data_IF_880129755176
#
_entry.id   IF_880129755176
#
_cell.length_a   1.000
_cell.length_b   1.000
_cell.length_c   1.000
_cell.angle_alpha   90.00
_cell.angle_beta   90.00
_cell.angle_gamma   90.00
#
_symmetry.space_group_name_H-M   'P 1'
#
loop_
_entity.id
_entity.type
_entity.pdbx_description
1 polymer ?
#
# COMPACT_ATOMS: atom_id res chain seq x y z
N UNK A 1 4.15 27.65 9.59
CA UNK A 1 4.39 26.33 10.04
C UNK A 1 4.51 25.34 9.68
N UNK A 2 5.49 24.98 9.99
CA UNK A 2 5.77 23.66 9.58
C UNK A 2 4.69 22.52 9.16
N UNK A 3 4.20 22.21 8.58
CA UNK A 3 2.91 21.20 8.14
C UNK A 3 3.58 19.46 8.94
N UNK A 4 2.84 18.98 10.04
CA UNK A 4 3.53 17.94 10.68
C UNK A 4 2.60 17.39 9.38
N UNK A 5 4.00 16.21 9.37
CA UNK A 5 3.49 14.60 8.31
C UNK A 5 3.55 13.65 9.34
N UNK A 6 3.61 12.78 9.02
CA UNK A 6 3.14 11.14 9.45
C UNK A 6 3.50 9.81 8.77
N UNK A 7 3.22 9.03 9.33
CA UNK A 7 3.39 8.16 8.08
C UNK A 7 2.03 6.45 9.41
N UNK A 8 1.37 6.05 9.01
CA UNK A 8 0.94 4.88 9.60
C UNK A 8 1.05 3.78 9.22
N UNK A 9 1.79 2.58 9.78
CA UNK A 9 1.84 1.29 9.16
C UNK A 9 0.85 0.61 9.66
N UNK A 10 -0.49 -0.48 8.76
CA UNK A 10 -0.73 -1.46 9.32
C UNK A 10 -0.93 -2.31 8.07
N UNK A 11 -1.97 -4.01 8.78
CA UNK A 11 -1.99 -4.50 8.02
C UNK A 11 -2.30 -4.74 6.58
N UNK A 12 -2.57 -5.21 5.46
CA UNK A 12 -3.61 -4.64 4.56
C UNK A 12 -4.42 -5.31 4.87
N UNK A 13 -5.53 -5.19 4.01
CA UNK A 13 -7.35 -5.54 4.20
C UNK A 13 -7.69 -6.39 2.72
N UNK A 14 -8.26 -6.92 2.66
CA UNK A 14 -8.72 -7.72 1.50
C UNK A 14 -9.69 -7.03 0.39
N UNK A 15 -9.83 -5.31 0.72
CA UNK A 15 -10.17 -4.31 -0.25
C UNK A 15 -9.55 -3.16 -0.06
N UNK A 16 -8.25 -3.11 0.16
CA UNK A 16 -7.77 -2.15 0.20
C UNK A 16 -7.14 -1.48 -1.67
N UNK A 17 -7.00 -2.07 -2.33
CA UNK A 17 -6.46 -2.20 -3.46
C UNK A 17 -7.98 -1.51 -4.21
N UNK A 18 -8.82 -2.26 -4.32
CA UNK A 18 -10.20 -1.66 -4.62
C UNK A 18 -10.81 -0.35 -4.62
N UNK A 19 -10.31 -0.05 -3.02
CA UNK A 19 -10.25 1.39 -2.38
C UNK A 19 -9.67 2.28 -2.93
N UNK A 20 -8.30 2.09 -2.91
CA UNK A 20 -7.21 3.31 -3.78
C UNK A 20 -7.52 3.05 -4.77
N UNK A 21 -7.50 2.00 -6.03
CA UNK A 21 -8.05 2.38 -7.31
C UNK A 21 -9.15 2.91 -7.19
N UNK A 22 -9.92 3.47 -6.52
CA UNK A 22 -11.56 4.52 -6.48
C UNK A 22 -12.30 3.37 -7.42
N UNK A 23 -12.05 2.14 -7.25
CA UNK A 23 -12.95 1.21 -7.98
C UNK A 23 -14.64 0.83 -7.22
N UNK A 24 -14.55 1.40 -5.44
CA UNK A 24 -15.36 1.40 -4.91
C UNK A 24 -16.43 2.58 -4.76
N UNK A 25 -17.60 2.80 -4.86
CA UNK A 25 -17.91 4.02 -4.49
C UNK A 25 -18.39 3.94 -3.22
N UNK A 26 -17.54 5.03 -2.88
CA UNK A 26 -17.90 5.69 -1.30
C UNK A 26 -18.57 6.79 -0.57
N UNK A 27 -19.48 7.20 0.09
CA UNK A 27 -20.35 8.36 -0.27
C UNK A 27 -19.27 9.68 0.35
N UNK A 28 -18.09 8.88 1.67
CA UNK A 28 -17.38 10.43 2.17
C UNK A 28 -16.46 10.57 0.55
N UNK A 29 -16.21 9.98 -0.30
CA UNK A 29 -14.53 10.20 -1.73
C UNK A 29 -15.25 11.38 -2.25
N UNK A 30 -14.97 12.66 -2.50
CA UNK A 30 -14.75 13.82 -3.28
C UNK A 30 -14.57 13.01 -4.62
N UNK A 31 -15.59 12.39 -5.66
CA UNK A 31 -15.90 11.81 -6.84
C UNK A 31 -15.29 12.69 -7.86
N UNK A 32 -15.34 13.99 -7.63
CA UNK A 32 -15.36 15.33 -8.53
C UNK A 32 -13.46 15.27 -8.81
N UNK A 33 -13.02 15.14 -7.39
CA UNK A 33 -11.13 15.28 -7.53
C UNK A 33 -10.73 14.15 -8.05
N UNK A 34 -11.86 12.80 -7.61
CA UNK A 34 -11.18 11.26 -7.74
C UNK A 34 -10.06 11.35 -9.58
N UNK A 35 -10.28 11.72 -10.30
CA UNK A 35 -9.62 12.16 -11.59
C UNK A 35 -8.02 12.75 -11.57
N UNK A 36 -8.01 13.37 -10.09
CA UNK A 36 -6.55 14.04 -9.98
C UNK A 36 -5.42 13.15 -9.21
N UNK A 37 -6.07 12.30 -8.86
CA UNK A 37 -5.22 11.14 -8.05
C UNK A 37 -4.13 10.43 -8.87
N UNK A 38 -2.99 10.78 -8.95
CA UNK A 38 -1.67 9.78 -9.64
C UNK A 38 -2.05 7.98 -8.67
N UNK A 39 -1.55 7.48 -9.13
CA UNK A 39 -1.48 5.85 -9.10
C UNK A 39 -0.26 5.42 -9.54
N UNK A 40 0.92 4.21 -9.17
CA UNK A 40 1.51 3.55 -9.55
C UNK A 40 1.49 1.93 -8.88
N UNK A 41 1.57 1.12 -9.69
CA UNK A 41 1.76 -0.03 -9.43
C UNK A 41 2.71 -0.98 -10.18
N UNK A 42 3.47 -1.91 -9.15
CA UNK A 42 4.48 -2.79 -10.27
C UNK A 42 4.13 -3.81 -10.08
N UNK A 43 2.84 -4.29 -9.09
CA UNK A 43 2.15 -5.44 -8.67
C UNK A 43 1.08 -5.80 -7.58
N UNK A 44 0.32 -6.66 -7.98
CA UNK A 44 -0.49 -6.85 -7.20
C UNK A 44 -0.93 -7.78 -6.05
N UNK A 45 -1.34 -7.02 -4.60
CA UNK A 45 -1.47 -7.60 -3.72
C UNK A 45 -1.78 -9.29 -3.48
N UNK A 46 -2.48 -9.83 -4.39
CA UNK A 46 -2.99 -11.12 -4.55
C UNK A 46 -1.60 -11.93 -4.74
N UNK A 47 -0.83 -11.22 -6.17
CA UNK A 47 0.32 -11.75 -6.21
C UNK A 47 1.48 -11.63 -5.88
N UNK A 48 1.77 -10.65 -4.84
CA UNK A 48 2.47 -10.50 -3.59
C UNK A 48 2.39 -11.49 -2.62
N UNK A 49 0.85 -11.51 -2.35
CA UNK A 49 0.58 -13.06 -1.06
C UNK A 49 1.05 -14.18 -1.17
N UNK A 50 0.56 -14.51 -2.73
CA UNK A 50 0.94 -15.62 -3.10
C UNK A 50 2.29 -16.20 -3.79
N UNK A 51 3.32 -15.00 -3.81
CA UNK A 51 4.48 -15.30 -3.69
C UNK A 51 5.15 -15.46 -1.75
N UNK A 52 4.61 -14.60 -1.30
CA UNK A 52 5.14 -15.06 0.06
C UNK A 52 4.74 -16.35 0.60
N UNK A 53 3.69 -16.48 0.30
CA UNK A 53 3.22 -17.58 0.63
C UNK A 53 4.21 -18.76 0.32
N UNK A 54 4.38 -19.00 -0.85
CA UNK A 54 4.71 -20.11 -1.21
C UNK A 54 5.81 -19.82 -1.25
N UNK A 55 6.97 -18.51 -1.11
CA UNK A 55 8.26 -18.65 -0.55
C UNK A 55 8.24 -19.46 1.27
N UNK A 56 7.24 -18.63 1.69
CA UNK A 56 7.47 -19.32 2.71
C UNK A 56 7.36 -20.62 3.18
N UNK A 57 6.86 -21.24 2.46
CA UNK A 57 6.41 -22.88 2.78
C UNK A 57 7.70 -23.51 1.81
N UNK A 58 8.12 -23.07 0.84
CA UNK A 58 9.66 -23.39 0.28
C UNK A 58 11.07 -23.10 1.24
N UNK A 59 10.73 -22.31 2.05
CA UNK A 59 11.85 -21.90 3.15
C UNK A 59 11.89 -23.12 4.07
N UNK A 60 10.54 -23.58 4.86
CA UNK A 60 10.34 -23.58 5.98
C UNK A 60 9.72 -24.98 6.37
N UNK A 61 9.40 -25.98 4.84
CA UNK A 61 8.19 -26.78 4.86
C UNK A 61 6.35 -26.10 5.34
N UNK A 62 6.63 -25.69 5.94
CA UNK A 62 5.16 -25.16 6.79
C UNK A 62 4.29 -24.11 5.89
N UNK A 63 2.85 -24.47 6.05
CA UNK A 63 2.08 -23.39 5.61
C UNK A 63 1.79 -22.43 6.20
N UNK A 64 1.98 -20.77 5.84
CA UNK A 64 1.42 -19.74 6.62
C UNK A 64 0.14 -19.67 7.27
N UNK A 65 0.85 -19.34 8.60
CA UNK A 65 -0.61 -19.53 9.40
C UNK A 65 -1.73 -18.01 9.04
N UNK A 66 -2.94 -18.49 9.00
CA UNK A 66 -4.44 -17.93 8.82
C UNK A 66 -4.26 -16.71 9.22
N UNK A 67 -3.86 -16.02 10.61
CA UNK A 67 -3.65 -14.77 10.87
C UNK A 67 -2.60 -14.25 10.94
N UNK A 68 -1.27 -14.58 9.76
CA UNK A 68 -0.79 -14.14 9.15
C UNK A 68 -0.47 -12.56 8.68
N UNK A 69 0.04 -11.38 9.30
CA UNK A 69 -0.19 -10.36 8.15
C UNK A 69 1.51 -10.07 7.32
N UNK A 70 1.44 -10.91 6.48
CA UNK A 70 2.76 -10.73 5.96
C UNK A 70 3.00 -9.49 4.97
N UNK A 71 1.74 -8.35 4.61
CA UNK A 71 1.80 -7.63 3.84
C UNK A 71 1.47 -6.48 4.98
N UNK A 72 2.27 -5.38 5.25
CA UNK A 72 2.02 -4.23 5.63
C UNK A 72 1.70 -2.92 4.63
N UNK A 73 0.67 -2.13 4.60
CA UNK A 73 0.72 -0.60 4.19
C UNK A 73 1.07 0.53 5.05
N UNK A 74 1.73 1.52 4.16
CA UNK A 74 1.85 3.07 5.01
C UNK A 74 0.93 3.47 4.11
N UNK A 75 0.48 4.42 5.17
CA UNK A 75 -0.75 5.74 4.91
C UNK A 75 0.41 6.73 5.50
N UNK A 76 0.35 7.93 4.08
CA UNK A 76 1.40 8.79 4.39
C UNK A 76 0.48 9.86 3.92
N UNK A 77 0.63 11.27 4.93
CA UNK A 77 0.04 12.35 5.23
C UNK A 77 1.07 13.24 3.92
N UNK A 78 0.92 13.51 2.76
CA UNK A 78 1.38 14.12 1.70
C UNK A 78 0.78 15.77 2.06
N UNK A 79 1.36 16.69 1.00
CA UNK A 79 1.21 17.53 0.92
C UNK A 79 0.92 18.17 -0.98
N UNK A 80 0.58 19.20 -0.81
CA UNK A 80 0.41 19.69 -2.55
C UNK A 80 1.25 19.38 -3.15
N UNK A 81 2.35 20.33 -3.02
CA UNK A 81 3.68 19.68 -3.38
C UNK A 81 4.57 18.46 -3.52
N UNK A 82 3.57 17.20 -3.06
CA UNK A 82 4.54 16.07 -2.76
C UNK A 82 3.91 15.75 -4.08
N UNK A 83 5.19 15.05 -5.16
CA UNK A 83 5.56 14.40 -6.28
C UNK A 83 5.42 12.46 -5.93
N UNK A 84 4.90 12.04 -7.35
CA UNK A 84 5.09 10.98 -7.56
C UNK A 84 6.87 10.19 -6.86
N UNK A 85 7.23 11.10 -7.46
CA UNK A 85 8.92 10.81 -7.67
C UNK A 85 9.22 10.98 -5.85
N UNK A 86 8.98 11.93 -5.27
CA UNK A 86 8.84 11.93 -3.65
C UNK A 86 8.67 10.49 -3.23
N UNK A 87 7.17 9.77 -3.71
CA UNK A 87 7.21 8.15 -3.19
C UNK A 87 7.66 7.23 -3.61
N UNK A 88 8.10 7.61 -4.63
CA UNK A 88 9.78 6.61 -5.10
C UNK A 88 10.91 6.57 -4.55
N UNK A 89 11.09 7.91 -3.90
CA UNK A 89 12.13 8.09 -3.57
C UNK A 89 11.98 7.50 -1.74
N UNK A 90 10.68 7.66 -0.84
CA UNK A 90 10.29 6.79 -0.14
C UNK A 90 10.56 5.42 0.08
N UNK A 91 9.94 5.03 -0.95
CA UNK A 91 9.98 3.71 -1.08
C UNK A 91 11.22 2.92 -1.36
N UNK A 92 12.24 4.29 -2.11
CA UNK A 92 13.81 3.66 -1.95
C UNK A 92 14.14 3.19 -0.72
N UNK A 93 13.92 4.49 -0.24
CA UNK A 93 14.59 4.60 1.68
C UNK A 93 13.90 3.57 2.28
N UNK A 94 13.12 2.68 1.69
CA UNK A 94 12.47 1.51 2.94
C UNK A 94 12.97 0.54 2.49
N UNK A 95 13.18 0.48 1.14
CA UNK A 95 14.18 -1.02 0.72
C UNK A 95 15.44 -1.48 1.08
N UNK A 96 15.59 -0.44 1.34
CA UNK A 96 17.47 0.16 1.46
C UNK A 96 17.86 -0.13 3.25
N UNK A 97 16.92 -0.55 4.09
CA UNK A 97 16.61 -0.69 5.23
C UNK A 97 16.33 -2.19 5.70
#
# INVERSE_FOLDING_TARGET
MAKQTSINVQPVKGGSEEHNKRKKKLDYVRKDLSHLNEYWECDTQANRLANIKALYQSKTGQKMQAKATPIREGVVVIQESTTMADLHRLADAYHDR
#
